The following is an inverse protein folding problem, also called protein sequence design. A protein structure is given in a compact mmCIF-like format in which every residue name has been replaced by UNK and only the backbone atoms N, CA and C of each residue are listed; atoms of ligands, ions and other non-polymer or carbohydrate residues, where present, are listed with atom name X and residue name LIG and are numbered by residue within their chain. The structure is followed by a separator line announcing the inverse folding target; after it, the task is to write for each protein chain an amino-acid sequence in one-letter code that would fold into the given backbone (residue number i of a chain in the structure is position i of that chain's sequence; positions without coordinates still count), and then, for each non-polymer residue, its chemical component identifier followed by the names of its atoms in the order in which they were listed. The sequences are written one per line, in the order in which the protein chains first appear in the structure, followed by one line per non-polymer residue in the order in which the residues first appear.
data_IF_588177376068
#
_entry.id   IF_588177376068
#
_cell.length_a   1.000
_cell.length_b   1.000
_cell.length_c   1.000
_cell.angle_alpha   90.00
_cell.angle_beta   90.00
_cell.angle_gamma   90.00
#
_symmetry.space_group_name_H-M   'P 1'
#
loop_
_entity.id
_entity.type
_entity.pdbx_description
1 polymer ?
#
# COMPACT_ATOMS: atom_id res chain seq x y z
N UNK A 1 1.38 8.91 -9.83
CA UNK A 1 1.34 9.56 -11.20
C UNK A 1 0.85 8.04 -12.47
N UNK A 2 1.45 7.20 -12.42
CA UNK A 2 0.49 5.86 -13.61
C UNK A 2 -0.39 6.03 -13.55
N UNK A 3 -1.26 5.80 -12.56
CA UNK A 3 -2.43 5.42 -12.70
C UNK A 3 -3.42 6.57 -13.17
N UNK A 4 -2.85 7.55 -12.54
CA UNK A 4 -3.79 8.88 -13.13
C UNK A 4 -3.55 9.07 -14.95
N UNK A 5 -2.28 9.10 -15.18
CA UNK A 5 -2.03 9.06 -16.35
C UNK A 5 -2.33 8.38 -17.36
N UNK A 6 -2.76 6.76 -17.21
CA UNK A 6 -3.51 5.87 -17.57
C UNK A 6 -4.96 6.31 -17.49
N UNK A 7 -5.77 6.82 -16.49
CA UNK A 7 -7.41 7.40 -16.68
C UNK A 7 -7.55 8.34 -17.66
N UNK A 8 -6.57 9.54 -17.58
CA UNK A 8 -6.83 10.41 -18.69
C UNK A 8 -6.34 10.23 -20.23
N UNK A 9 -5.70 9.19 -20.42
CA UNK A 9 -5.27 8.40 -21.76
C UNK A 9 -6.46 7.50 -22.11
N UNK A 10 -7.06 6.71 -21.04
CA UNK A 10 -8.57 6.28 -21.59
C UNK A 10 -9.59 6.93 -22.35
N UNK A 11 -9.26 8.58 -21.89
CA UNK A 11 -10.38 9.32 -22.86
C UNK A 11 -10.10 10.18 -23.15
N UNK A 12 -8.51 9.74 -24.04
CA UNK A 12 -7.96 10.44 -25.18
C UNK A 12 -7.40 11.63 -25.17
N UNK A 13 -7.20 11.70 -23.65
CA UNK A 13 -6.05 12.80 -23.41
C UNK A 13 -4.84 12.76 -23.33
N UNK A 14 -3.75 13.59 -25.01
CA UNK A 14 -2.46 13.17 -24.64
C UNK A 14 -1.54 13.61 -23.69
N UNK A 15 -0.59 12.67 -23.55
CA UNK A 15 0.42 12.36 -22.52
C UNK A 15 1.64 12.56 -22.17
N UNK A 16 1.87 13.87 -21.96
CA UNK A 16 3.40 13.69 -21.74
C UNK A 16 4.23 13.56 -20.83
N UNK A 17 5.42 14.07 -20.33
CA UNK A 17 6.08 14.14 -18.90
C UNK A 17 7.81 13.39 -19.33
N UNK A 18 8.34 13.52 -17.54
CA UNK A 18 9.56 12.96 -17.62
C UNK A 18 9.65 12.26 -16.17
N UNK A 19 10.10 11.14 -16.14
CA UNK A 19 10.86 10.59 -14.99
C UNK A 19 12.75 10.43 -14.85
N UNK A 20 13.33 10.17 -13.66
CA UNK A 20 14.28 10.15 -13.27
C UNK A 20 14.51 8.28 -13.71
N UNK A 21 13.83 7.67 -13.39
CA UNK A 21 13.82 6.37 -13.77
C UNK A 21 12.48 5.75 -14.60
N UNK A 22 13.10 5.57 -15.99
CA UNK A 22 11.81 4.69 -17.43
C UNK A 22 11.47 3.27 -16.83
N UNK A 23 10.93 2.65 -15.79
CA UNK A 23 10.53 1.42 -15.70
C UNK A 23 9.52 1.19 -16.50
N UNK A 24 9.07 -0.17 -16.05
CA UNK A 24 7.86 -1.06 -16.37
C UNK A 24 6.77 -0.23 -16.81
N UNK A 25 6.27 0.20 -15.96
CA UNK A 25 5.12 1.28 -15.68
C UNK A 25 5.18 2.33 -16.85
N UNK A 26 6.27 2.80 -17.16
CA UNK A 26 6.25 3.86 -17.76
C UNK A 26 6.39 3.46 -19.41
N UNK A 27 6.62 2.24 -19.30
CA UNK A 27 7.24 1.90 -20.85
C UNK A 27 5.48 1.73 -20.81
N UNK A 28 4.77 0.69 -20.22
CA UNK A 28 3.40 1.10 -20.55
C UNK A 28 2.70 2.04 -21.10
N UNK A 29 2.84 3.10 -20.33
CA UNK A 29 2.39 4.44 -20.92
C UNK A 29 2.83 4.79 -22.39
N UNK A 30 4.43 4.51 -22.75
CA UNK A 30 4.82 4.96 -24.03
C UNK A 30 4.26 4.17 -25.26
N UNK A 31 3.88 2.66 -24.65
CA UNK A 31 3.48 1.58 -25.98
C UNK A 31 2.47 1.88 -26.44
N UNK A 32 1.49 3.19 -25.30
CA UNK A 32 -0.10 3.84 -25.71
C UNK A 32 -0.34 4.91 -26.28
N UNK A 33 1.57 5.44 -26.44
CA UNK A 33 1.61 6.46 -27.34
C UNK A 33 1.68 8.34 -26.13
N UNK A 34 1.94 7.74 -25.38
CA UNK A 34 2.55 8.71 -24.07
C UNK A 34 4.07 9.07 -24.61
N UNK A 35 4.72 10.08 -24.62
CA UNK A 35 5.80 11.16 -24.67
C UNK A 35 6.67 10.96 -23.43
N UNK A 36 7.23 9.93 -22.66
CA UNK A 36 7.72 10.13 -21.50
C UNK A 36 9.76 10.26 -21.23
N UNK A 37 10.34 11.38 -21.33
CA UNK A 37 11.60 11.27 -21.55
C UNK A 37 12.04 11.24 -19.82
N UNK A 38 13.19 11.72 -20.15
CA UNK A 38 14.37 12.14 -18.63
C UNK A 38 14.16 13.35 -18.45
N UNK A 39 14.39 13.53 -16.92
CA UNK A 39 14.55 15.21 -16.50
C UNK A 39 15.84 15.54 -16.95
N UNK A 40 15.73 17.26 -17.35
CA UNK A 40 14.54 17.84 -17.59
C UNK A 40 13.87 18.03 -19.06
N UNK A 41 12.61 17.97 -19.41
CA UNK A 41 12.07 18.16 -20.50
C UNK A 41 11.28 19.20 -21.16
N UNK A 42 11.52 20.29 -21.43
CA UNK A 42 11.03 21.78 -21.09
C UNK A 42 9.87 21.77 -22.58
N UNK A 43 10.03 21.15 -23.50
CA UNK A 43 9.34 20.93 -25.26
C UNK A 43 7.79 20.79 -24.55
N UNK A 44 7.53 19.57 -23.67
CA UNK A 44 6.75 18.80 -23.26
C UNK A 44 5.46 19.81 -22.97
N UNK A 45 6.00 20.81 -21.98
CA UNK A 45 5.63 21.29 -20.90
C UNK A 45 5.21 22.90 -21.43
N UNK A 46 5.65 23.41 -22.33
CA UNK A 46 5.43 24.76 -23.33
C UNK A 46 4.21 24.50 -24.17
N UNK A 47 3.43 23.07 -24.50
CA UNK A 47 2.28 22.40 -25.14
C UNK A 47 1.59 22.22 -23.92
N UNK A 48 1.45 21.81 -22.94
CA UNK A 48 0.85 21.49 -21.84
C UNK A 48 -0.35 22.34 -21.45
N UNK A 49 -1.55 21.89 -21.75
CA UNK A 49 -3.01 22.24 -21.18
C UNK A 49 -2.58 22.58 -19.47
N UNK A 50 -2.14 21.77 -18.82
CA UNK A 50 -2.03 21.64 -17.51
C UNK A 50 -0.65 20.64 -17.05
N UNK A 51 -0.03 20.64 -16.06
CA UNK A 51 1.43 20.23 -15.39
C UNK A 51 0.35 19.27 -13.93
N UNK A 52 0.85 17.95 -13.66
CA UNK A 52 0.45 17.01 -12.62
C UNK A 52 2.16 16.99 -12.38
N UNK A 53 2.16 16.80 -10.56
CA UNK A 53 3.43 16.31 -10.17
C UNK A 53 3.03 15.89 -9.26
N UNK A 54 4.08 15.07 -8.78
CA UNK A 54 4.39 14.13 -7.64
C UNK A 54 4.89 15.09 -6.31
N UNK A 55 4.42 14.82 -4.83
CA UNK A 55 4.75 16.02 -3.92
C UNK A 55 6.45 15.20 -3.77
N UNK A 56 6.99 14.32 -4.39
CA UNK A 56 8.20 14.14 -4.73
C UNK A 56 9.28 15.21 -5.47
N UNK A 57 8.27 15.84 -6.10
CA UNK A 57 9.16 17.02 -6.70
C UNK A 57 9.19 18.37 -6.18
N UNK A 58 10.59 18.83 -6.32
CA UNK A 58 10.68 19.57 -5.27
C UNK A 58 10.06 21.37 -6.17
N UNK A 59 10.20 22.29 -5.41
CA UNK A 59 9.46 23.53 -5.64
C UNK A 59 10.20 24.43 -6.83
N UNK A 60 11.61 23.93 -7.19
CA UNK A 60 12.55 24.70 -7.80
C UNK A 60 12.45 23.76 -9.42
N UNK A 61 12.04 22.72 -9.29
CA UNK A 61 11.83 21.43 -10.14
C UNK A 61 11.69 22.60 -11.54
N UNK A 62 12.94 22.18 -12.75
CA UNK A 62 12.44 23.38 -13.76
C UNK A 62 11.40 23.20 -14.45
N UNK A 63 10.91 22.03 -15.12
CA UNK A 63 9.51 21.51 -15.62
C UNK A 63 8.38 22.89 -14.95
N UNK A 64 8.05 22.63 -13.37
CA UNK A 64 7.14 23.17 -12.26
C UNK A 64 7.30 25.09 -12.77
N UNK A 65 8.62 25.32 -12.58
CA UNK A 65 9.30 26.86 -12.89
C UNK A 65 8.72 27.05 -14.42
N UNK A 66 8.79 26.22 -15.50
CA UNK A 66 8.40 26.56 -16.92
C UNK A 66 6.78 26.54 -16.63
N UNK A 67 6.08 26.12 -16.17
CA UNK A 67 5.04 25.85 -16.32
C UNK A 67 4.41 27.33 -16.07
N UNK A 68 5.01 27.79 -14.67
CA UNK A 68 4.57 29.14 -14.01
C UNK A 68 4.55 30.38 -14.40
N UNK A 69 5.79 30.30 -15.62
CA UNK A 69 6.66 31.05 -16.69
C UNK A 69 5.77 31.51 -17.51
N UNK A 70 4.85 30.13 -18.28
CA UNK A 70 3.80 29.60 -19.23
C UNK A 70 2.17 30.06 -18.59
N UNK A 71 2.37 30.47 -17.43
CA UNK A 71 0.81 30.70 -16.79
C UNK A 71 0.02 29.23 -16.79
N UNK A 72 0.77 27.79 -17.07
CA UNK A 72 0.00 26.13 -17.72
C UNK A 72 -0.43 26.16 -15.84
N UNK A 73 -2.21 25.83 -15.69
CA UNK A 73 -2.40 25.31 -14.35
C UNK A 73 -1.72 24.05 -14.35
N UNK A 74 -0.65 23.85 -12.89
CA UNK A 74 -0.04 22.88 -12.12
C UNK A 74 -0.81 22.05 -10.86
N UNK A 75 -0.70 21.12 -10.72
CA UNK A 75 -1.37 20.20 -9.99
C UNK A 75 -0.81 19.91 -8.68
N UNK A 76 -0.54 19.16 -7.87
CA UNK A 76 -0.08 18.17 -6.88
C UNK A 76 -1.09 16.85 -6.88
N UNK A 77 -0.11 15.76 -7.28
CA UNK A 77 -0.95 14.59 -7.35
C UNK A 77 -2.50 14.37 -6.74
N UNK A 78 -2.02 14.42 -5.31
CA UNK A 78 -3.54 14.76 -4.78
C UNK A 78 -4.42 15.39 -5.28
N UNK A 79 -4.42 17.20 -5.79
CA UNK A 79 -5.38 17.64 -5.76
C UNK A 79 -6.00 17.21 -7.69
N UNK A 80 -4.84 16.82 -8.33
CA UNK A 80 -5.42 16.45 -9.34
C UNK A 80 -6.37 14.90 -9.13
N UNK A 81 -5.86 13.76 -8.07
CA UNK A 81 -6.94 12.74 -7.63
C UNK A 81 -8.10 13.11 -7.41
N UNK A 82 -8.02 14.47 -6.48
CA UNK A 82 -9.86 15.07 -5.88
C UNK A 82 -10.39 15.09 -7.11
N UNK A 83 -9.95 15.57 -7.83
CA UNK A 83 -10.42 16.53 -9.20
C UNK A 83 -11.25 15.10 -10.22
N UNK A 84 -10.41 14.17 -10.47
CA UNK A 84 -10.49 12.73 -10.99
C UNK A 84 -12.02 12.17 -9.94
N UNK A 85 -11.78 12.13 -9.00
CA UNK A 85 -12.58 11.52 -8.22
C UNK A 85 -13.87 12.34 -7.89
N UNK A 86 -13.97 13.70 -8.26
CA UNK A 86 -15.57 14.18 -8.33
C UNK A 86 -15.99 13.80 -9.96
N UNK A 87 -15.54 13.48 -10.80
CA UNK A 87 -16.37 13.57 -11.88
C UNK A 87 -17.11 11.81 -11.69
N UNK A 88 -17.22 10.94 -10.65
CA UNK A 88 -17.50 9.85 -10.38
C UNK A 88 -19.30 10.00 -9.62
N UNK A 89 -19.95 10.00 -9.50
CA UNK A 89 -20.86 9.68 -8.69
C UNK A 89 -20.97 9.22 -7.39
N UNK A 90 -20.00 8.25 -7.05
CA UNK A 90 -19.67 7.84 -6.11
C UNK A 90 -18.21 7.25 -5.76
N UNK A 91 -17.43 8.00 -4.28
CA UNK A 91 -15.93 7.69 -4.48
C UNK A 91 -16.11 6.48 -3.01
N UNK A 92 -15.32 5.21 -3.30
CA UNK A 92 -14.54 4.85 -2.30
C UNK A 92 -12.98 4.77 -1.72
N UNK A 93 -13.31 5.85 -1.10
CA UNK A 93 -11.66 6.47 -0.17
C UNK A 93 -11.38 5.12 0.69
N UNK A 94 -9.49 4.65 0.39
CA UNK A 94 -9.21 3.25 1.46
C UNK A 94 -8.04 4.39 2.20
N UNK A 95 -8.08 4.56 3.46
CA UNK A 95 -7.21 5.28 4.03
C UNK A 95 -6.70 4.37 5.13
N UNK A 96 -5.51 4.27 5.76
CA UNK A 96 -5.26 3.94 7.00
C UNK A 96 -3.31 3.69 7.08
N UNK A 97 -2.83 3.39 8.34
CA UNK A 97 -1.23 3.38 8.41
C UNK A 97 -0.90 2.27 7.30
N UNK A 98 -1.54 0.90 6.91
CA UNK A 98 -1.52 -0.29 6.67
C UNK A 98 -2.48 -1.00 5.93
N UNK A 99 -2.48 -1.82 5.03
CA UNK A 99 -3.65 -2.73 4.22
C UNK A 99 -4.22 -1.96 3.13
N UNK A 100 -3.82 -0.64 3.08
CA UNK A 100 -4.29 0.75 1.56
C UNK A 100 -4.48 -0.64 0.17
N UNK A 101 -3.40 -0.51 -0.13
CA UNK A 101 -3.41 -1.30 -1.42
C UNK A 101 -4.32 -2.63 -1.66
N UNK A 102 -3.95 -3.56 -0.46
CA UNK A 102 -4.67 -5.07 -0.80
C UNK A 102 -6.29 -4.67 -0.39
N UNK A 103 -6.55 -3.75 0.37
CA UNK A 103 -7.92 -3.41 0.66
C UNK A 103 -8.78 -3.26 -0.64
N UNK A 104 -7.48 -1.95 -1.24
CA UNK A 104 -8.23 -1.77 -2.12
C UNK A 104 -8.40 -2.97 -3.28
N UNK A 105 -7.47 -3.14 -3.73
CA UNK A 105 -7.66 -4.25 -4.69
C UNK A 105 -8.39 -5.49 -4.54
N UNK A 106 -9.14 -5.87 -3.53
CA UNK A 106 -9.89 -7.04 -3.36
C UNK A 106 -11.18 -6.25 -2.99
N UNK A 107 -11.18 -4.89 -2.67
CA UNK A 107 -12.47 -4.43 -3.14
C UNK A 107 -12.71 -4.34 -5.35
N UNK A 108 -11.97 -3.84 -5.59
CA UNK A 108 -11.84 -3.74 -6.93
C UNK A 108 -12.38 -5.11 -7.21
N UNK A 109 -11.66 -6.14 -6.93
CA UNK A 109 -11.86 -7.60 -7.49
C UNK A 109 -13.50 -7.77 -7.38
N UNK A 110 -14.15 -7.17 -5.50
CA UNK A 110 -15.43 -7.53 -5.52
C UNK A 110 -16.44 -7.15 -6.29
N UNK A 111 -15.92 -5.71 -7.10
CA UNK A 111 -16.71 -4.77 -7.57
C UNK A 111 -17.07 -5.66 -9.10
N UNK A 112 -15.61 -5.97 -9.57
CA UNK A 112 -15.58 -6.62 -11.23
C UNK A 112 -16.43 -7.77 -11.07
N UNK A 113 -16.48 -9.16 -10.12
CA UNK A 113 -17.04 -10.08 -9.07
C UNK A 113 -18.47 -9.90 -9.47
N UNK A 114 -19.24 -8.74 -9.05
CA UNK A 114 -20.34 -8.22 -9.35
C UNK A 114 -20.59 -7.31 -9.61
N UNK A 115 -20.18 -7.21 -11.25
CA UNK A 115 -20.35 -6.61 -12.58
C UNK A 115 -20.85 -4.82 -12.20
N UNK A 116 -20.08 -4.09 -11.06
CA UNK A 116 -20.62 -3.00 -11.01
C UNK A 116 -19.09 -1.97 -11.97
N UNK A 117 -20.00 -1.14 -12.92
CA UNK A 117 -18.73 0.11 -13.13
C UNK A 117 -18.27 1.02 -12.13
N UNK A 118 -17.31 0.29 -12.26
CA UNK A 118 -16.01 0.90 -11.56
C UNK A 118 -14.61 1.51 -12.56
N UNK A 119 -14.09 2.24 -11.69
CA UNK A 119 -12.48 2.52 -12.49
C UNK A 119 -11.67 3.24 -10.59
N UNK A 120 -10.62 2.28 -10.80
CA UNK A 120 -9.69 2.34 -9.53
C UNK A 120 -8.37 2.46 -9.36
N UNK A 121 -7.60 3.15 -8.85
CA UNK A 121 -6.39 3.49 -8.45
C UNK A 121 -5.84 2.77 -7.32
N UNK A 122 -4.55 1.60 -7.61
CA UNK A 122 -4.18 0.87 -6.57
C UNK A 122 -2.99 1.63 -6.14
N UNK A 123 -2.17 1.95 -5.39
CA UNK A 123 -1.22 2.22 -4.71
C UNK A 123 -0.05 1.04 -5.43
N UNK A 124 0.16 -0.01 -5.31
CA UNK A 124 0.67 -1.28 -6.11
C UNK A 124 0.36 -1.94 -6.87
N UNK A 125 1.24 -2.70 -7.38
CA UNK A 125 0.66 -3.58 -8.98
C UNK A 125 -0.44 -5.36 -8.44
N UNK A 126 -1.77 -5.22 -7.98
CA UNK A 126 -2.74 -5.88 -8.35
C UNK A 126 -1.75 -7.24 -9.48
N UNK A 127 -2.13 -8.03 -8.65
CA UNK A 127 -2.07 -9.47 -9.83
C UNK A 127 -2.89 -9.58 -11.05
N UNK A 128 -4.11 -8.95 -10.64
CA UNK A 128 -5.49 -8.72 -11.74
C UNK A 128 -5.65 -7.81 -12.41
N UNK A 129 -5.30 -6.51 -12.22
CA UNK A 129 -5.48 -5.03 -12.49
C UNK A 129 -4.30 -4.47 -12.43
N UNK A 130 -2.91 -4.95 -12.38
CA UNK A 130 -1.95 -4.31 -12.41
C UNK A 130 -2.24 -2.71 -11.41
N UNK A 131 -1.44 -1.49 -11.63
CA UNK A 131 -2.12 -0.47 -10.85
C UNK A 131 -3.48 0.54 -10.82
N UNK A 132 -3.73 -0.12 -12.09
CA UNK A 132 -5.22 0.83 -12.39
C UNK A 132 -5.97 -0.36 -13.03
N UNK A 133 -7.13 0.27 -12.92
CA UNK A 133 -8.24 -0.75 -13.57
C UNK A 133 -9.60 0.64 -14.29
N UNK A 134 -10.20 0.64 -15.41
CA UNK A 134 -11.17 1.41 -16.02
C UNK A 134 -12.30 -0.17 -16.67
N UNK A 135 -13.22 -0.64 -15.40
CA UNK A 135 -14.14 -1.40 -15.87
C UNK A 135 -15.55 -0.51 -15.93
N UNK A 136 -15.39 1.06 -16.29
CA UNK A 136 -16.28 1.94 -16.25
C UNK A 136 -17.55 1.41 -17.77
N UNK A 137 -16.41 0.79 -18.72
CA UNK A 137 -17.68 0.94 -20.15
C UNK A 137 -18.14 2.35 -20.38
N UNK A 138 -17.62 3.32 -20.29
CA UNK A 138 -17.82 4.44 -20.94
C UNK A 138 -17.02 4.98 -21.67
N UNK A 139 -17.13 5.73 -22.43
CA UNK A 139 -15.84 6.67 -23.80
C UNK A 139 -16.25 8.12 -23.39
N UNK A 140 -17.12 8.88 -22.54
CA UNK A 140 -17.27 9.77 -22.30
C UNK A 140 -17.15 10.33 -20.75
N UNK A 141 -16.59 10.88 -20.67
CA UNK A 141 -16.41 11.66 -19.25
C UNK A 141 -17.79 12.06 -18.31
N UNK A 142 -18.41 12.85 -19.25
CA UNK A 142 -19.78 12.57 -18.76
C UNK A 142 -20.41 11.64 -17.57
N UNK A 143 -20.65 10.56 -18.67
CA UNK A 143 -20.61 9.59 -18.40
C UNK A 143 -20.43 8.25 -16.72
N UNK A 144 -19.53 8.86 -16.40
CA UNK A 144 -18.59 8.72 -15.19
C UNK A 144 -19.80 8.59 -13.88
N UNK A 145 -20.13 9.54 -13.92
CA UNK A 145 -21.28 9.97 -13.00
C UNK A 145 -22.82 8.59 -12.01
N UNK A 146 -22.33 7.68 -13.43
CA UNK A 146 -23.20 6.47 -12.67
C UNK A 146 -22.13 5.51 -12.78
N UNK A 147 -20.92 5.75 -12.73
CA UNK A 147 -20.05 4.87 -12.11
C UNK A 147 -18.99 5.12 -10.49
N UNK A 148 -18.50 3.91 -9.90
CA UNK A 148 -18.14 3.85 -8.90
C UNK A 148 -16.60 4.24 -8.92
N UNK A 149 -16.07 5.42 -8.24
CA UNK A 149 -14.64 5.17 -8.55
C UNK A 149 -13.86 4.83 -6.85
N UNK A 150 -12.54 4.12 -6.93
CA UNK A 150 -12.13 3.57 -6.24
C UNK A 150 -10.67 4.42 -5.78
N UNK A 151 -10.22 4.38 -5.08
CA UNK A 151 -8.88 5.00 -4.64
C UNK A 151 -8.26 4.42 -3.30
N UNK A 152 -6.78 4.33 -3.13
CA UNK A 152 -6.01 4.91 -2.18
C UNK A 152 -5.98 6.21 -1.42
N UNK A 153 -6.67 6.61 -0.27
CA UNK A 153 -6.15 7.77 0.58
C UNK A 153 -4.96 7.78 1.31
N UNK A 154 -3.81 8.43 0.79
CA UNK A 154 -2.88 8.48 1.43
C UNK A 154 -2.41 9.57 2.68
N UNK A 155 -2.30 8.91 3.82
CA UNK A 155 -2.12 10.40 5.24
C UNK A 155 -0.89 11.14 4.94
N UNK A 156 0.24 10.48 4.15
CA UNK A 156 1.85 11.51 4.12
C UNK A 156 0.88 12.82 3.16
N UNK A 157 1.79 14.12 3.69
CA UNK A 157 1.21 15.76 3.98
C UNK A 157 0.12 16.39 3.93
N UNK A 158 -0.62 14.79 4.56
CA UNK A 158 -2.46 14.89 5.22
C UNK A 158 -2.81 14.72 3.60
N UNK A 159 -2.74 14.00 2.32
CA UNK A 159 -3.16 14.40 1.18
C UNK A 159 -4.57 13.99 1.18
N UNK A 160 -4.88 12.78 2.11
CA UNK A 160 -5.82 12.12 2.05
C UNK A 160 -7.44 13.85 2.20
N UNK A 161 -7.06 14.34 2.69
CA UNK A 161 -8.13 15.99 3.05
C UNK A 161 -8.58 16.39 1.68
N UNK A 162 -7.73 15.96 0.22
CA UNK A 162 -8.20 16.51 -0.57
C UNK A 162 -9.63 15.64 -1.34
N UNK A 163 -10.04 14.65 -1.11
CA UNK A 163 -10.76 13.80 -1.22
C UNK A 163 -11.66 13.99 -0.58
N UNK A 164 -13.48 14.31 -1.09
CA UNK A 164 -14.59 14.32 -0.29
C UNK A 164 -15.58 12.55 -0.85
N UNK A 165 -15.01 11.75 -0.37
CA UNK A 165 -15.50 10.52 -0.70
C UNK A 165 -16.94 10.28 -0.27
N UNK A 166 -17.63 9.54 -0.44
CA UNK A 166 -19.20 9.10 0.07
C UNK A 166 -18.78 8.12 0.65
N UNK A 167 -18.06 7.01 0.49
CA UNK A 167 -17.34 5.91 1.33
C UNK A 167 -16.26 6.33 1.93
N UNK A 168 -15.62 6.64 3.49
CA UNK A 168 -14.02 6.11 3.51
C UNK A 168 -13.88 5.68 4.47
N UNK A 169 -12.61 4.72 4.24
CA UNK A 169 -12.57 3.45 5.01
C UNK A 169 -11.30 3.85 5.67
N UNK A 170 -11.10 3.68 7.12
CA UNK A 170 -9.96 4.06 7.79
C UNK A 170 -9.51 2.54 8.49
N UNK A 171 -8.24 2.03 8.19
CA UNK A 171 -8.15 0.18 7.99
C UNK A 171 -7.44 -0.10 9.96
N UNK A 172 -6.51 1.19 10.22
CA UNK A 172 -6.00 1.42 11.23
C UNK A 172 -4.64 2.45 11.36
N UNK A 173 -4.54 2.92 12.64
CA UNK A 173 -3.91 4.32 12.47
C UNK A 173 -2.99 3.91 14.07
N UNK A 174 -1.62 4.39 13.20
CA UNK A 174 -0.37 3.75 13.35
C UNK A 174 0.29 4.98 13.22
N UNK A 175 1.54 5.68 14.70
CA UNK A 175 2.44 6.49 13.65
C UNK A 175 3.24 6.00 12.41
N UNK A 176 3.01 6.65 11.84
CA UNK A 176 4.20 6.63 10.33
C UNK A 176 4.55 7.73 9.52
N UNK A 177 5.32 8.15 9.12
CA UNK A 177 5.62 9.56 8.22
C UNK A 177 6.16 10.56 9.69
N UNK A 178 7.45 10.20 10.10
CA UNK A 178 7.94 11.11 11.32
C UNK A 178 8.37 12.16 10.85
N UNK A 179 8.24 12.57 9.30
CA UNK A 179 8.63 13.85 8.71
C UNK A 179 7.04 14.60 8.81
N UNK A 180 6.03 14.16 8.75
CA UNK A 180 4.58 14.83 8.98
C UNK A 180 4.09 14.87 9.97
N UNK A 181 4.03 14.12 11.00
CA UNK A 181 3.26 13.58 12.10
C UNK A 181 4.28 13.70 13.29
N UNK A 182 3.99 14.49 14.43
CA UNK A 182 4.64 14.32 15.60
C UNK A 182 4.56 12.90 16.75
N UNK A 183 3.11 12.84 16.77
CA UNK A 183 2.54 11.87 17.35
C UNK A 183 0.90 11.13 16.79
N UNK A 184 0.76 9.83 17.48
CA UNK A 184 -0.21 9.22 17.31
C UNK A 184 -1.47 10.05 17.21
N UNK A 185 -1.75 11.03 17.98
CA UNK A 185 -2.93 12.53 18.26
C UNK A 185 -2.98 12.69 17.02
N UNK A 186 -1.85 13.26 16.17
CA UNK A 186 -2.19 13.82 15.17
C UNK A 186 -2.03 13.11 13.83
N UNK A 187 -1.91 11.89 13.70
CA UNK A 187 -2.30 11.13 12.59
C UNK A 187 -3.94 10.63 12.99
N UNK A 188 -4.20 10.29 14.19
CA UNK A 188 -5.65 10.31 14.46
C UNK A 188 -6.58 11.11 14.23
N UNK A 189 -6.31 12.68 14.39
CA UNK A 189 -6.80 14.07 14.05
C UNK A 189 -7.06 13.73 12.59
N UNK A 190 -6.45 13.39 11.47
CA UNK A 190 -6.46 13.43 10.59
C UNK A 190 -7.29 12.51 10.03
N UNK A 191 -6.93 11.08 10.04
CA UNK A 191 -8.16 10.29 10.07
C UNK A 191 -9.61 11.09 10.20
N UNK A 192 -9.56 11.19 11.62
CA UNK A 192 -11.20 11.89 12.22
C UNK A 192 -11.66 13.15 11.53
N UNK A 193 -10.97 13.96 10.44
CA UNK A 193 -11.53 15.23 9.61
C UNK A 193 -11.62 14.40 8.43
N UNK A 194 -10.66 13.12 7.97
CA UNK A 194 -11.46 12.80 6.71
C UNK A 194 -12.77 11.90 6.66
N UNK A 195 -12.54 10.80 7.92
CA UNK A 195 -14.08 10.48 7.88
C UNK A 195 -15.09 11.24 7.76
N UNK A 196 -15.09 12.49 8.68
CA UNK A 196 -15.98 13.89 8.23
C UNK A 196 -16.39 13.98 7.60
N UNK A 197 -15.92 13.82 6.49
CA UNK A 197 -15.97 14.58 4.60
C UNK A 197 -16.98 13.73 4.25
N UNK A 198 -17.34 12.37 4.61
CA UNK A 198 -18.02 10.88 4.27
C UNK A 198 -19.49 10.95 5.01
N UNK A 199 -20.35 10.66 3.76
CA UNK A 199 -21.98 9.81 4.69
C UNK A 199 -21.71 8.26 4.87
N UNK A 200 -20.70 7.75 4.96
CA UNK A 200 -20.39 6.56 5.09
C UNK A 200 -19.43 6.26 5.59
N UNK A 201 -19.06 6.00 6.80
CA UNK A 201 -17.39 5.86 7.96
C UNK A 201 -17.38 4.20 7.98
N UNK A 202 -16.57 3.38 7.56
CA UNK A 202 -15.95 2.47 7.63
C UNK A 202 -14.46 2.14 8.73
N UNK A 203 -14.66 1.94 9.87
CA UNK A 203 -13.17 2.13 10.75
C UNK A 203 -13.29 0.30 11.60
N UNK A 204 -12.05 0.01 12.22
CA UNK A 204 -12.46 -0.90 12.89
C UNK A 204 -12.50 -0.54 14.13
N UNK A 205 -13.19 -1.25 15.07
CA UNK A 205 -13.77 -1.67 16.27
C UNK A 205 -12.95 -0.20 17.16
N UNK A 206 -11.43 -0.99 17.05
CA UNK A 206 -10.56 -0.18 17.98
C UNK A 206 -10.12 0.89 17.49
N UNK A 207 -10.43 1.78 16.50
CA UNK A 207 -10.59 3.06 16.11
C UNK A 207 -12.36 4.00 16.13
N UNK A 208 -13.47 3.22 16.96
CA UNK A 208 -14.19 4.13 16.72
C UNK A 208 -14.26 5.91 17.49
N UNK A 209 -13.29 6.05 18.33
CA UNK A 209 -12.96 7.07 18.53
C UNK A 209 -12.92 8.22 17.47
N UNK A 210 -12.53 7.68 16.43
CA UNK A 210 -12.20 8.38 14.96
C UNK A 210 -13.56 9.16 14.67
N UNK A 211 -14.33 8.39 14.73
CA UNK A 211 -16.36 8.65 14.30
C UNK A 211 -16.45 9.45 15.60
N UNK A 212 -16.83 9.09 16.77
CA UNK A 212 -17.09 9.71 17.85
C UNK A 212 -16.24 9.75 19.50
N UNK A 213 -15.03 10.82 19.84
CA UNK A 213 -14.93 10.65 20.84
C UNK A 213 -15.40 10.29 22.37
N UNK A 214 -17.01 9.91 22.49
CA UNK A 214 -17.22 9.16 23.49
C UNK A 214 -17.10 7.57 23.51
N UNK A 215 -17.18 6.87 22.52
CA UNK A 215 -16.95 5.68 21.98
C UNK A 215 -15.40 5.21 22.62
N UNK A 216 -15.33 4.73 23.62
CA UNK A 216 -14.31 3.57 24.32
C UNK A 216 -14.03 1.96 23.70
N UNK A 217 -12.67 1.80 23.24
CA UNK A 217 -12.33 0.34 23.03
C UNK A 217 -13.00 -0.45 23.78
N UNK A 218 -14.00 -1.51 23.93
CA UNK A 218 -14.11 -2.04 24.70
C UNK A 218 -14.42 -4.09 24.35
N UNK A 219 -13.11 -4.20 23.27
CA UNK A 219 -13.67 -5.77 23.01
C UNK A 219 -12.45 -6.24 22.77
N UNK A 220 -11.85 -7.59 22.40
CA UNK A 220 -10.65 -8.18 22.25
C UNK A 220 -11.07 -8.57 20.87
N UNK A 221 -12.34 -8.45 20.21
CA UNK A 221 -12.23 -9.29 18.80
C UNK A 221 -12.28 -7.85 17.65
N UNK A 222 -11.55 -8.21 16.86
CA UNK A 222 -11.71 -7.44 15.47
C UNK A 222 -12.96 -6.79 14.99
N UNK A 223 -13.57 -6.03 14.70
CA UNK A 223 -14.99 -5.84 13.89
C UNK A 223 -14.49 -4.39 13.18
N UNK A 224 -15.62 -4.57 11.84
CA UNK A 224 -15.49 -3.80 11.28
C UNK A 224 -16.45 -3.04 11.18
N UNK A 225 -16.67 -1.79 11.62
CA UNK A 225 -17.79 -0.99 12.07
C UNK A 225 -18.09 0.01 10.39
N UNK A 226 -18.88 -0.18 10.30
CA UNK A 226 -20.09 0.93 9.09
C UNK A 226 -20.64 1.89 10.10
N UNK A 227 -20.52 2.71 9.67
CA UNK A 227 -21.68 3.97 10.11
C UNK A 227 -22.50 4.89 9.02
N UNK A 228 -23.40 5.15 8.60
CA UNK A 228 -24.15 5.55 8.07
C UNK A 228 -25.21 6.33 8.42
N UNK A 229 -25.48 7.35 8.25
CA UNK A 229 -26.76 8.47 8.83
C UNK A 229 -26.95 7.77 10.45
N UNK A 230 -25.97 7.88 11.51
CA UNK A 230 -25.81 7.83 12.60
C UNK A 230 -26.28 6.43 13.20
N UNK A 231 -26.79 5.30 11.66
CA UNK A 231 -26.92 4.17 11.99
C UNK A 231 -25.54 3.08 12.02
N UNK A 232 -25.09 2.33 13.14
CA UNK A 232 -24.58 1.45 12.90
C UNK A 232 -24.72 -0.43 12.34
N UNK A 233 -23.63 -0.59 11.45
CA UNK A 233 -24.14 -2.20 10.85
C UNK A 233 -22.33 -2.50 11.19
N UNK A 234 -22.26 -3.66 11.69
CA UNK A 234 -20.95 -4.27 11.98
C UNK A 234 -20.78 -5.72 11.13
N UNK A 235 -19.63 -5.57 10.76
CA UNK A 235 -18.95 -6.78 10.13
C UNK A 235 -17.82 -7.68 10.68
N UNK A 236 -18.14 -8.93 11.31
CA UNK A 236 -17.01 -9.64 12.19
C UNK A 236 -16.63 -10.57 11.34
N UNK A 237 -15.44 -10.78 11.58
CA UNK A 237 -14.31 -11.69 10.73
C UNK A 237 -13.60 -12.48 12.50
N UNK A 238 -14.37 -14.00 12.69
CA UNK A 238 -13.83 -14.60 13.47
C UNK A 238 -13.30 -16.04 12.73
N UNK A 239 -12.74 -16.80 14.11
CA UNK A 239 -11.91 -18.40 13.84
C UNK A 239 -12.79 -19.17 13.88
N UNK A 240 -13.01 -20.10 13.29
CA UNK A 240 -13.55 -21.71 13.48
C UNK A 240 -12.36 -22.22 13.41
N UNK A 241 -12.68 -24.20 14.16
CA UNK A 241 -11.87 -25.11 13.79
C UNK A 241 -11.57 -25.23 11.93
N UNK A 242 -12.58 -24.81 11.38
CA UNK A 242 -12.50 -25.03 9.76
C UNK A 242 -12.37 -23.89 8.71
N UNK A 243 -11.92 -23.00 9.66
CA UNK A 243 -11.28 -21.75 9.00
C UNK A 243 -11.99 -20.28 9.70
N UNK A 244 -11.72 -18.94 8.64
CA UNK A 244 -12.24 -17.71 9.11
C UNK A 244 -13.91 -17.54 8.37
N UNK A 245 -14.82 -17.27 9.34
CA UNK A 245 -16.06 -17.09 9.03
C UNK A 245 -15.68 -14.87 8.86
N UNK A 246 -16.94 -14.98 8.31
CA UNK A 246 -17.49 -13.64 8.44
C UNK A 246 -18.83 -13.50 8.59
N UNK A 247 -19.35 -12.07 9.33
CA UNK A 247 -20.90 -12.14 9.59
C UNK A 247 -21.34 -10.97 9.75
N UNK A 248 -22.36 -10.37 9.02
CA UNK A 248 -22.86 -8.70 9.24
C UNK A 248 -24.34 -9.08 10.05
N UNK A 249 -23.95 -9.90 10.78
CA UNK A 249 -25.07 -9.97 12.19
C UNK A 249 -26.44 -10.26 12.04
N UNK A 250 -26.55 -10.98 10.87
CA UNK A 250 -27.64 -11.89 10.14
C UNK A 250 -27.06 -13.30 9.36
N UNK A 251 -26.64 -12.98 9.16
CA UNK A 251 -25.60 -14.14 8.63
C UNK A 251 -24.21 -14.46 8.38
N UNK A 252 -24.10 -15.68 8.25
CA UNK A 252 -22.31 -16.27 8.84
C UNK A 252 -21.88 -16.95 7.67
N UNK A 253 -20.63 -16.49 6.55
CA UNK A 253 -20.54 -17.00 5.74
C UNK A 253 -18.84 -17.50 5.86
N UNK A 254 -18.00 -18.45 5.19
CA UNK A 254 -17.19 -18.83 5.09
C UNK A 254 -16.18 -18.09 3.98
N UNK A 255 -15.12 -17.36 4.49
CA UNK A 255 -14.26 -16.64 3.91
C UNK A 255 -12.82 -17.47 3.88
N UNK A 256 -12.76 -17.50 2.54
CA UNK A 256 -11.57 -18.53 1.47
C UNK A 256 -11.16 -17.53 1.10
N UNK A 257 -10.01 -17.50 1.43
CA UNK A 257 -8.48 -16.70 0.81
C UNK A 257 -7.52 -17.38 0.22
N UNK A 258 -7.08 -16.90 -0.98
CA UNK A 258 -5.73 -18.31 -1.24
C UNK A 258 -4.55 -17.59 -0.35
N UNK A 259 -4.34 -16.56 0.00
CA UNK A 259 -3.61 -16.29 1.32
C UNK A 259 -4.04 -15.97 2.85
N UNK A 260 -3.92 -17.12 3.59
CA UNK A 260 -4.41 -17.32 4.35
C UNK A 260 -4.20 -16.79 6.10
N UNK A 261 -3.26 -15.42 5.73
CA UNK A 261 -2.62 -14.76 6.76
C UNK A 261 -3.92 -13.90 7.48
N UNK A 262 -3.86 -13.87 8.91
CA UNK A 262 -4.80 -13.38 9.77
C UNK A 262 -5.08 -11.43 9.51
N UNK A 263 -4.18 -11.02 8.78
CA UNK A 263 -4.09 -9.60 8.21
C UNK A 263 -4.86 -9.34 7.05
N UNK A 264 -4.75 -10.49 5.90
CA UNK A 264 -5.66 -10.84 5.03
C UNK A 264 -7.07 -10.51 5.14
N UNK A 265 -7.15 -11.44 6.40
CA UNK A 265 -8.52 -11.78 6.60
C UNK A 265 -9.34 -10.29 6.98
N UNK A 266 -8.68 -9.27 7.84
CA UNK A 266 -8.74 -8.00 8.52
C UNK A 266 -9.13 -6.91 7.13
N UNK A 267 -8.34 -7.05 6.22
CA UNK A 267 -8.49 -6.61 4.80
C UNK A 267 -9.44 -6.78 4.27
N UNK A 268 -9.68 -7.87 4.32
CA UNK A 268 -10.45 -8.75 2.99
C UNK A 268 -12.40 -8.14 3.83
N UNK A 269 -12.10 -8.36 5.30
CA UNK A 269 -13.62 -7.72 6.31
C UNK A 269 -13.48 -6.62 5.89
N UNK A 270 -12.61 -5.50 5.78
CA UNK A 270 -12.79 -3.75 5.22
C UNK A 270 -13.44 -4.02 4.05
N UNK A 271 -13.04 -4.40 2.66
CA UNK A 271 -13.56 -4.40 1.94
C UNK A 271 -14.46 -5.24 1.36
N UNK A 272 -15.09 -5.65 2.16
CA UNK A 272 -16.37 -6.28 1.91
C UNK A 272 -17.55 -5.53 2.92
N UNK A 273 -17.18 -4.95 3.74
CA UNK A 273 -17.82 -3.63 4.16
C UNK A 273 -18.16 -2.21 4.00
N UNK A 274 -17.04 -1.97 2.71
CA UNK A 274 -17.27 -1.06 1.72
C UNK A 274 -18.05 -1.71 0.58
N UNK A 275 -17.96 -3.28 -0.03
CA UNK A 275 -18.58 -3.41 -0.69
C UNK A 275 -19.82 -3.34 -0.56
N UNK A 276 -20.41 -4.09 0.30
CA UNK A 276 -21.76 -3.73 1.52
C UNK A 276 -22.33 -2.06 0.74
N UNK A 277 -21.62 -1.38 1.45
CA UNK A 277 -21.76 0.20 1.72
C UNK A 277 -21.65 0.48 0.03
N UNK A 278 -21.31 0.43 -0.82
CA UNK A 278 -21.64 0.21 -2.59
C UNK A 278 -22.97 -0.39 -2.69
N UNK A 279 -24.03 -1.21 -1.83
CA UNK A 279 -25.38 -1.53 -2.29
C UNK A 279 -24.86 -3.12 -3.01
N UNK A 280 -23.63 -3.45 -2.65
CA UNK A 280 -23.66 -5.20 -3.28
C UNK A 280 -24.36 -5.51 -1.55
N UNK A 281 -24.62 -7.22 -2.33
CA UNK A 281 -25.05 -8.34 -1.00
C UNK A 281 -23.69 -8.91 -0.77
N UNK A 282 -24.02 -8.90 0.82
CA UNK A 282 -22.98 -9.58 1.65
C UNK A 282 -21.89 -11.09 0.90
N UNK A 283 -23.11 -11.72 0.96
CA UNK A 283 -22.94 -13.28 0.20
C UNK A 283 -22.05 -13.08 -0.72
N UNK A 284 -22.00 -12.47 -1.63
CA UNK A 284 -21.90 -12.27 -3.24
C UNK A 284 -20.11 -10.91 -2.91
N UNK A 285 -20.28 -10.30 -2.09
CA UNK A 285 -18.85 -9.64 -1.31
C UNK A 285 -17.75 -10.70 -1.19
N UNK A 286 -18.39 -11.68 0.26
CA UNK A 286 -17.62 -12.54 0.75
C UNK A 286 -17.31 -13.68 -0.33
N UNK A 287 -17.90 -14.51 -1.07
CA UNK A 287 -17.84 -15.49 -1.96
C UNK A 287 -16.71 -15.05 -3.77
N UNK A 288 -16.66 -13.65 -3.86
CA UNK A 288 -15.88 -12.97 -4.75
C UNK A 288 -14.15 -13.11 -4.34
N UNK A 289 -13.78 -13.02 -2.84
CA UNK A 289 -12.84 -12.98 -3.04
C UNK A 289 -12.12 -14.66 -2.58
N UNK A 290 -12.85 -15.69 -3.11
CA UNK A 290 -12.53 -17.08 -3.16
C UNK A 290 -11.49 -17.02 -4.31
N UNK A 291 -11.85 -16.25 -5.67
CA UNK A 291 -11.20 -15.95 -6.69
C UNK A 291 -9.79 -15.40 -6.40
N UNK A 292 -9.56 -14.49 -5.99
CA UNK A 292 -9.14 -13.08 -5.52
C UNK A 292 -7.16 -13.59 -5.53
N UNK A 293 -6.37 -12.95 -6.37
CA UNK A 293 -5.20 -13.40 -6.66
C UNK A 293 -4.06 -12.86 -5.23
N UNK A 294 -4.14 -11.71 -5.40
CA UNK A 294 -3.60 -10.87 -4.47
C UNK A 294 -2.74 -9.54 -5.14
N UNK A 295 -1.66 -9.32 -4.48
CA UNK A 295 -0.92 -8.06 -4.89
C UNK A 295 0.42 -8.28 -4.59
N UNK A 296 1.18 -7.99 -5.68
CA UNK A 296 2.64 -7.92 -6.18
C UNK A 296 3.52 -7.61 -4.54
N UNK A 297 4.44 -8.17 -4.50
CA UNK A 297 5.31 -7.57 -3.10
C UNK A 297 4.31 -7.27 -2.10
N UNK A 298 3.91 -8.39 -1.35
CA UNK A 298 2.93 -8.53 -0.49
C UNK A 298 2.68 -10.32 0.34
N UNK A 299 3.85 -10.58 0.64
CA UNK A 299 4.07 -12.29 0.82
C UNK A 299 4.03 -12.96 -0.41
N UNK A 300 4.59 -11.90 -1.89
CA UNK A 300 4.95 -12.78 -2.58
C UNK A 300 5.44 -14.04 -3.02
N UNK A 301 5.17 -14.72 -3.30
CA UNK A 301 6.24 -15.87 -4.00
C UNK A 301 7.12 -15.87 -5.16
N UNK A 302 8.01 -15.99 -4.85
CA UNK A 302 8.58 -16.10 -5.76
C UNK A 302 9.24 -18.03 -6.27
N UNK A 303 10.38 -17.84 -7.63
CA UNK A 303 10.76 -19.49 -7.74
C UNK A 303 11.61 -19.54 -6.45
N UNK A 304 11.49 -21.18 -6.37
CA UNK A 304 12.06 -21.41 -5.17
C UNK A 304 13.91 -21.55 -5.56
N UNK A 305 14.49 -21.74 -4.39
CA UNK A 305 16.31 -21.68 -4.36
C UNK A 305 16.48 -23.14 -4.16
N UNK A 306 16.25 -24.48 -5.03
CA UNK A 306 16.54 -25.62 -4.67
C UNK A 306 14.98 -26.03 -3.84
N UNK A 307 15.18 -26.76 -2.52
CA UNK A 307 13.94 -26.32 -1.76
C UNK A 307 13.59 -25.24 -0.68
N UNK A 308 14.39 -24.34 -1.00
CA UNK A 308 14.25 -23.03 -0.11
C UNK A 308 13.04 -22.20 -0.93
N UNK A 309 11.83 -21.94 0.19
CA UNK A 309 10.37 -21.14 -0.50
C UNK A 309 11.57 -19.67 -0.43
N UNK A 310 11.02 -18.85 -1.30
CA UNK A 310 11.17 -17.49 -1.23
C UNK A 310 10.20 -16.70 -1.84
N UNK A 311 10.28 -15.65 -0.41
CA UNK A 311 9.10 -14.52 -0.65
C UNK A 311 9.53 -13.23 -0.70
N UNK A 312 8.74 -12.48 -1.44
CA UNK A 312 9.06 -10.93 -1.74
C UNK A 312 8.35 -10.03 -0.65
N UNK A 313 8.42 -8.96 0.07
CA UNK A 313 7.59 -7.84 0.93
C UNK A 313 7.47 -7.01 1.00
N UNK A 314 6.91 -5.82 0.77
CA UNK A 314 6.82 -4.42 0.58
C UNK A 314 6.79 -3.78 2.42
N UNK A 315 7.02 -4.91 3.09
CA UNK A 315 6.81 -4.55 4.65
C UNK A 315 8.09 -3.57 4.95
N UNK A 316 8.01 -2.47 5.12
CA UNK A 316 8.88 -1.35 5.85
C UNK A 316 9.06 -0.78 7.44
N UNK A 317 8.29 -0.94 7.87
CA UNK A 317 7.71 -0.40 8.89
C UNK A 317 7.49 -1.31 10.28
N UNK A 318 8.33 -1.11 11.21
CA UNK A 318 8.29 -2.39 12.23
C UNK A 318 7.25 -3.44 12.75
N UNK A 319 5.97 -3.01 12.66
CA UNK A 319 4.65 -3.94 12.83
C UNK A 319 4.67 -4.26 11.74
N UNK A 320 4.90 -4.23 10.47
CA UNK A 320 4.36 -4.67 9.09
C UNK A 320 5.85 -5.89 9.22
N UNK A 321 6.69 -5.91 9.55
CA UNK A 321 7.91 -6.83 9.40
C UNK A 321 7.73 -7.87 10.15
N UNK A 322 7.28 -7.70 11.76
CA UNK A 322 6.56 -8.08 12.88
C UNK A 322 5.62 -9.46 12.28
N UNK A 323 4.75 -8.80 11.39
CA UNK A 323 3.72 -9.60 11.04
C UNK A 323 4.07 -11.11 10.17
N UNK A 324 4.92 -10.15 8.65
CA UNK A 324 5.83 -10.56 8.06
C UNK A 324 6.47 -11.96 8.40
N UNK A 325 7.33 -11.89 9.56
CA UNK A 325 8.00 -12.89 10.18
C UNK A 325 7.23 -13.57 10.64
N UNK A 326 5.82 -13.26 11.60
CA UNK A 326 5.32 -14.39 12.25
C UNK A 326 4.75 -15.31 11.06
N UNK A 327 4.23 -14.71 10.38
CA UNK A 327 3.35 -15.02 9.04
C UNK A 327 4.34 -16.64 8.22
N UNK A 328 5.79 -16.31 8.33
CA UNK A 328 6.85 -17.05 7.90
C UNK A 328 7.02 -18.19 9.01
N UNK A 329 7.17 -17.83 10.20
CA UNK A 329 7.53 -18.99 11.59
C UNK A 329 6.94 -20.60 10.79
N UNK A 330 5.38 -20.74 10.63
CA UNK A 330 5.06 -22.05 10.30
C UNK A 330 5.38 -22.91 8.99
N UNK A 331 6.48 -21.78 8.49
CA UNK A 331 7.31 -22.60 7.31
C UNK A 331 8.36 -22.99 6.94
N UNK A 332 9.10 -22.78 8.86
CA UNK A 332 10.03 -23.41 9.04
C UNK A 332 11.48 -22.77 9.18
N UNK A 333 13.05 -23.09 8.97
CA UNK A 333 13.92 -22.00 9.03
C UNK A 333 13.86 -20.55 8.55
N UNK A 334 14.04 -19.23 8.91
CA UNK A 334 13.91 -18.58 8.53
C UNK A 334 14.91 -17.56 8.10
N UNK A 335 15.68 -17.07 6.95
CA UNK A 335 16.28 -16.04 6.94
C UNK A 335 15.87 -14.97 6.67
N UNK A 336 16.12 -13.82 6.97
CA UNK A 336 15.71 -12.20 6.30
C UNK A 336 16.75 -11.38 5.92
N UNK A 337 16.09 -10.76 4.57
CA UNK A 337 17.15 -10.25 3.90
C UNK A 337 16.84 -8.72 4.08
N UNK A 338 16.78 -7.82 4.57
CA UNK A 338 16.37 -6.67 4.67
C UNK A 338 16.67 -5.64 4.35
N UNK A 339 15.96 -4.56 3.69
CA UNK A 339 16.48 -3.28 2.85
C UNK A 339 15.58 -2.29 3.93
N UNK A 340 16.24 -1.77 4.74
CA UNK A 340 15.89 -0.39 5.38
C UNK A 340 15.39 0.99 3.68
N UNK A 341 14.14 1.16 4.10
CA UNK A 341 13.64 2.62 3.80
C UNK A 341 13.51 4.02 4.12
N UNK A 342 14.62 4.37 3.58
CA UNK A 342 14.87 6.17 4.17
C UNK A 342 15.54 6.17 5.54
N UNK A 343 16.70 6.64 5.64
CA UNK A 343 17.77 7.17 6.64
C UNK A 343 16.78 7.38 7.91
N UNK A 344 15.86 8.80 7.82
CA UNK A 344 15.21 8.93 8.84
C UNK A 344 13.99 7.71 9.41
N UNK A 345 13.47 6.92 8.81
CA UNK A 345 12.79 5.94 9.21
C UNK A 345 13.38 5.18 9.88
N UNK A 346 14.69 5.13 9.12
CA UNK A 346 15.40 4.03 10.09
C UNK A 346 16.07 4.82 11.17
N UNK A 347 16.34 5.85 11.50
CA UNK A 347 16.50 6.61 13.13
C UNK A 347 15.88 6.38 13.78
N UNK A 348 14.50 6.96 13.08
CA UNK A 348 12.99 6.77 14.31
C UNK A 348 12.51 5.25 14.76
N UNK A 349 12.96 4.52 14.17
CA UNK A 349 12.55 2.93 14.49
C UNK A 349 13.61 2.36 14.80
N UNK A 350 14.98 2.71 14.85
CA UNK A 350 16.07 1.90 15.15
C UNK A 350 16.25 0.34 16.09
N UNK A 351 15.73 1.40 17.29
CA UNK A 351 15.11 0.22 18.53
C UNK A 351 14.05 -1.19 18.32
N UNK A 352 13.18 -0.67 17.36
CA UNK A 352 11.74 -1.56 16.97
C UNK A 352 12.27 -2.09 16.07
N UNK A 353 13.35 -2.05 14.96
CA UNK A 353 14.20 -2.91 13.75
C UNK A 353 14.47 -3.90 14.71
N UNK A 354 15.90 -3.12 15.53
CA UNK A 354 16.60 -4.10 16.12
C UNK A 354 16.06 -5.26 16.80
N UNK A 355 14.97 -4.58 17.58
CA UNK A 355 14.03 -6.23 18.11
C UNK A 355 13.52 -7.16 17.64
N UNK A 356 13.19 -6.25 16.25
CA UNK A 356 12.27 -7.42 15.85
C UNK A 356 13.10 -8.56 14.83
N UNK A 357 14.07 -7.55 14.42
CA UNK A 357 15.08 -8.97 13.76
C UNK A 357 16.40 -9.49 14.48
N UNK A 358 16.86 -9.03 15.70
CA UNK A 358 17.36 -9.66 16.67
C UNK A 358 17.22 -10.77 17.40
N UNK A 359 16.06 -10.46 18.06
CA UNK A 359 15.35 -11.23 18.96
C UNK A 359 15.48 -12.49 18.67
N UNK A 360 15.76 -13.35 19.21
CA UNK A 360 15.71 -14.77 19.07
C UNK A 360 14.72 -15.19 18.76
N UNK A 361 13.43 -15.03 19.53
CA UNK A 361 11.92 -15.66 19.86
C UNK A 361 11.37 -15.53 18.40
N UNK A 362 11.82 -14.71 17.74
CA UNK A 362 11.24 -14.51 16.52
C UNK A 362 11.02 -15.47 15.07
N UNK A 363 12.03 -16.59 15.84
CA UNK A 363 12.11 -17.72 14.85
C UNK A 363 13.22 -17.49 13.46
N UNK A 364 13.51 -16.03 13.44
CA UNK A 364 14.77 -15.95 12.42
C UNK A 364 16.00 -16.61 12.51
N UNK A 365 16.40 -17.12 11.53
CA UNK A 365 18.32 -17.47 12.14
C UNK A 365 18.74 -17.08 11.56
N UNK A 366 18.74 -16.38 10.62
CA UNK A 366 19.95 -15.58 9.50
C UNK A 366 19.09 -13.92 8.97
N UNK A 367 19.83 -13.04 9.79
CA UNK A 367 19.42 -11.64 9.13
C UNK A 367 20.39 -10.90 8.63
N UNK A 368 20.05 -11.07 7.20
CA UNK A 368 20.90 -10.16 5.71
C UNK A 368 20.53 -8.88 6.02
N UNK A 369 21.23 -7.42 5.91
CA UNK A 369 21.29 -5.81 6.05
C UNK A 369 21.59 -5.61 5.12
N UNK A 370 20.68 -5.33 3.96
CA UNK A 370 21.14 -4.23 2.67
C UNK A 370 21.31 -2.98 3.15
N UNK A 371 22.30 -2.63 2.26
CA UNK A 371 22.30 -0.69 1.96
C UNK A 371 20.88 -0.28 1.91
N UNK A 372 20.77 1.27 3.11
CA UNK A 372 19.45 1.74 2.89
C UNK A 372 19.04 2.23 1.34
N UNK A 373 17.93 1.66 1.37
CA UNK A 373 17.17 2.90 0.28
C UNK A 373 16.68 4.10 0.54
N UNK A 374 17.56 5.22 0.19
CA UNK A 374 17.95 6.61 0.46
C UNK A 374 16.35 7.03 -0.31
N UNK A 375 15.75 6.64 -1.34
CA UNK A 375 14.43 7.24 -1.38
C UNK A 375 14.72 8.73 -2.33
N UNK A 376 14.59 9.69 -1.39
CA UNK A 376 14.81 11.16 -1.79
C UNK A 376 15.92 11.67 -0.86
N UNK A 377 16.18 11.02 0.26
CA UNK A 377 16.41 11.41 1.43
C UNK A 377 18.42 11.52 0.99
N UNK A 378 18.53 12.62 2.05
CA UNK A 378 20.11 12.43 2.45
C UNK A 378 21.03 11.49 3.57
N UNK A 379 21.93 11.21 3.60
CA UNK A 379 22.31 10.45 4.82
C UNK A 379 22.61 11.71 6.53
N UNK A 380 22.34 12.83 5.92
CA UNK A 380 22.36 13.72 6.91
C UNK A 380 20.89 13.76 7.30
N UNK A 381 19.67 13.13 6.75
CA UNK A 381 18.43 13.08 7.31
C UNK A 381 18.03 11.99 8.84
N UNK A 382 19.33 11.07 8.43
CA UNK A 382 19.00 9.92 9.82
C UNK A 382 20.74 9.29 9.83
N UNK A 383 20.16 7.52 9.64
CA UNK A 383 21.30 6.66 9.71
C UNK A 383 20.90 5.44 8.87
N UNK A 384 22.74 4.67 8.55
CA UNK A 384 22.54 3.70 7.49
C UNK A 384 22.10 2.33 7.92
N UNK A 385 22.20 1.55 7.08
CA UNK A 385 21.95 0.28 7.39
C UNK A 385 23.39 -0.68 8.67
N UNK A 386 24.67 0.25 8.61
CA UNK A 386 25.74 -0.03 9.24
C UNK A 386 25.50 0.12 10.76
N UNK A 387 24.52 1.34 11.03
CA UNK A 387 24.06 1.72 12.28
C UNK A 387 23.05 0.89 13.22
N UNK A 388 22.02 0.35 12.00
CA UNK A 388 21.35 -0.82 12.45
C UNK A 388 21.80 -2.21 12.59
N UNK A 389 22.67 -2.57 11.81
CA UNK A 389 23.68 -3.77 12.07
C UNK A 389 24.19 -3.78 13.05
N UNK A 390 24.79 -2.38 13.50
CA UNK A 390 25.81 -2.47 14.73
C UNK A 390 24.75 -2.21 16.56
N UNK A 391 23.38 -2.09 16.00
CA UNK A 391 22.38 -1.98 17.06
C UNK A 391 21.66 -3.26 17.68
N UNK A 392 21.90 -4.10 16.04
CA UNK A 392 21.35 -5.56 16.18
C UNK A 392 22.39 -6.34 16.63
N UNK A 393 23.82 -6.09 16.78
CA UNK A 393 24.75 -7.08 16.72
C UNK A 393 24.87 -6.83 18.37
N UNK A 394 25.07 -5.40 18.97
CA UNK A 394 25.54 -5.17 20.18
C UNK A 394 24.72 -5.33 21.30
N UNK A 395 23.79 -5.03 21.28
CA UNK A 395 22.28 -5.33 21.76
C UNK A 395 21.71 -7.11 22.25
N UNK A 396 21.65 -7.70 21.11
CA UNK A 396 21.32 -9.04 20.88
C UNK A 396 22.38 -10.20 21.00
N UNK A 397 23.80 -9.93 20.49
CA UNK A 397 24.73 -10.52 20.35
C UNK A 397 24.58 -11.53 19.38
N UNK A 398 23.82 -11.28 18.50
CA UNK A 398 23.13 -12.41 17.31
C UNK A 398 24.04 -12.55 16.42
N UNK A 399 24.56 -14.18 16.65
CA UNK A 399 25.00 -14.87 15.42
C UNK A 399 24.41 -15.31 14.12
N UNK A 400 24.95 -14.70 13.16
CA UNK A 400 23.77 -15.11 11.95
C UNK A 400 23.15 -13.66 11.29
N UNK A 401 23.97 -12.36 11.73
CA UNK A 401 23.49 -11.44 11.01
C UNK A 401 24.60 -10.83 10.01
N UNK A 402 24.53 -10.16 8.97
CA UNK A 402 25.44 -9.84 8.09
C UNK A 402 25.05 -8.32 7.56
N UNK A 403 26.18 -7.58 7.19
CA UNK A 403 26.11 -6.43 6.44
C UNK A 403 26.03 -6.48 4.89
N UNK A 404 25.21 -6.30 3.89
CA UNK A 404 25.65 -6.87 3.23
C UNK A 404 25.73 -5.12 1.88
N UNK A 405 26.80 -5.12 0.65
CA UNK A 405 27.68 -4.10 0.13
C UNK A 405 25.84 -3.48 -1.02
N UNK A 406 25.15 -4.55 -1.41
CA UNK A 406 24.87 -4.26 -2.67
C UNK A 406 23.59 -5.40 -2.94
N UNK A 407 23.44 -5.33 -4.30
CA UNK A 407 22.66 -6.18 -5.47
C UNK A 407 23.39 -7.36 -5.27
N UNK A 408 24.54 -7.46 -6.10
CA UNK A 408 25.48 -8.52 -6.78
C UNK A 408 26.56 -9.23 -5.09
N UNK A 409 26.22 -8.66 -4.01
CA UNK A 409 26.40 -9.44 -3.03
C UNK A 409 25.34 -10.04 -1.96
N UNK A 410 24.14 -9.68 -2.22
CA UNK A 410 22.94 -10.19 -1.73
C UNK A 410 22.73 -11.43 -2.38
N UNK A 411 22.45 -11.34 -3.57
CA UNK A 411 21.99 -12.86 -4.56
C UNK A 411 23.38 -13.69 -3.86
N UNK A 412 24.45 -13.29 -4.44
CA UNK A 412 25.73 -14.23 -3.92
C UNK A 412 25.55 -15.15 -2.17
N UNK A 413 25.29 -14.14 -1.45
CA UNK A 413 24.91 -14.35 -0.03
C UNK A 413 23.72 -15.43 -0.01
N UNK A 414 22.43 -15.38 -0.48
CA UNK A 414 21.41 -15.23 -0.75
C UNK A 414 21.62 -17.00 -1.06
N UNK A 415 22.07 -17.20 -2.19
CA UNK A 415 22.57 -18.58 -3.13
C UNK A 415 23.08 -19.31 -1.98
N UNK A 416 24.16 -19.14 -1.45
CA UNK A 416 25.13 -19.70 -0.62
C UNK A 416 24.51 -20.14 0.43
N UNK A 417 23.67 -19.58 1.21
CA UNK A 417 23.01 -20.12 2.35
C UNK A 417 21.56 -20.54 1.88
N UNK A 418 21.19 -20.20 1.01
CA UNK A 418 19.90 -21.09 0.67
C UNK A 418 19.46 -22.37 1.51
N UNK A 419 20.43 -23.61 1.00
CA UNK A 419 20.60 -24.59 1.61
C UNK A 419 20.23 -25.16 3.03
N UNK A 420 20.51 -24.26 3.50
CA UNK A 420 20.32 -24.01 5.38
C UNK A 420 18.65 -23.72 5.73
N UNK A 421 18.12 -22.52 5.30
CA UNK A 421 16.79 -22.61 5.36
C UNK A 421 16.07 -23.46 4.79
N UNK A 422 14.57 -23.05 5.30
CA UNK A 422 13.38 -23.24 4.84
C UNK A 422 12.90 -22.12 4.04
N UNK A 423 13.11 -21.08 4.31
CA UNK A 423 12.46 -19.94 4.05
C UNK A 423 13.03 -18.48 3.54
N UNK A 424 12.99 -17.87 2.86
CA UNK A 424 13.67 -16.81 2.56
C UNK A 424 13.02 -15.34 2.51
N UNK A 425 12.93 -14.38 3.16
CA UNK A 425 12.18 -13.49 2.93
C UNK A 425 13.00 -12.47 2.97
N UNK A 426 12.90 -11.78 1.53
CA UNK A 426 13.23 -10.43 0.80
C UNK A 426 12.21 -9.31 1.02
N UNK A 427 12.40 -8.29 2.01
CA UNK A 427 11.62 -7.72 3.44
C UNK A 427 12.40 -6.35 2.76
N UNK A 428 11.51 -5.05 2.44
CA UNK A 428 11.36 -4.19 1.55
C UNK A 428 10.89 -3.19 0.94
N UNK A 429 10.85 -1.75 0.78
CA UNK A 429 9.95 -1.02 -0.03
C UNK A 429 10.67 -0.22 -1.34
N UNK A 430 12.33 -0.47 -1.28
CA UNK A 430 13.03 0.15 -2.59
C UNK A 430 13.54 -0.90 -3.64
N UNK A 431 15.05 -1.02 -3.82
CA UNK A 431 15.03 -2.23 -5.05
C UNK A 431 15.29 -3.38 -4.91
N UNK A 432 15.25 -3.53 -3.73
CA UNK A 432 15.13 -5.25 -3.15
C UNK A 432 14.48 -6.26 -3.58
N UNK A 433 13.23 -5.45 -4.39
CA UNK A 433 12.29 -6.31 -5.53
C UNK A 433 13.19 -6.40 -6.43
N UNK A 434 14.17 -5.59 -7.48
CA UNK A 434 14.51 -5.98 -8.63
C UNK A 434 15.55 -6.90 -8.79
N UNK A 435 16.08 -7.65 -7.37
CA UNK A 435 16.42 -8.77 -7.24
C UNK A 435 16.00 -9.95 -7.73
N UNK A 436 14.41 -10.23 -7.97
CA UNK A 436 13.70 -11.30 -8.03
C UNK A 436 13.89 -12.07 -8.67
N UNK A 437 13.95 -11.57 -10.60
CA UNK A 437 14.95 -12.26 -11.28
C UNK A 437 16.33 -12.44 -11.72
N UNK A 438 17.12 -12.00 -10.95
CA UNK A 438 18.09 -12.58 -10.51
C UNK A 438 18.36 -13.68 -9.55
N UNK A 439 17.43 -14.17 -8.63
CA UNK A 439 17.41 -15.20 -7.81
C UNK A 439 17.35 -16.74 -9.00
N UNK A 440 17.08 -16.10 -9.82
CA UNK A 440 16.49 -18.22 -11.08
C UNK A 440 17.60 -18.55 -11.03
#
# INVERSE_FOLDING_TARGET
MNALAKFVADFGIQISGSDAKINGLCNGLIKNGAKIGKIPDFFEVENADFLVFSSAIPSDNPERAKAREKDIPVFERHEFLALVSNLFGQTVAIAGTHGKTTTTAMLAHILKSNNVKFAAMIGGESIEFSNYVNNTGVSQIEDLKDCVFLCEACEYKRNLLALDPRVSVVLNAECDHPDCYDDLKSVKATFSKFLQKSSVKIVCENNLELIDKTKKQNSKNSFCVCVENGKEKRIQCFFKADGAMVSDGKKIVKLKLKDEGEYNYKNATFAIAAGVACGLNFENCVRALESYQGVKRRFERADDIGKTKVYFDFAHHPSEIAEVIKRARNLGKIMVVFQPHTYSRTKAYLADFASILGAKRNGVKTVAIMPTYAARERLSDGVDSDVLFNAIFDKYRKRGIYLLKGAQSTIDFVKSRAKSHDVILMIGAGDIYDLKDMLR
#
